data_IF_887401473400
#
_entry.id   IF_887401473400
#
_cell.length_a   1.000
_cell.length_b   1.000
_cell.length_c   1.000
_cell.angle_alpha   90.00
_cell.angle_beta   90.00
_cell.angle_gamma   90.00
#
_symmetry.space_group_name_H-M   'P 1'
#
loop_
_entity.id
_entity.type
_entity.pdbx_description
1 polymer ?
#
# COMPACT_ATOMS: atom_id res chain seq x y z
N UNK A 1 -26.40 -88.32 -2.21
CA UNK A 1 -26.53 -87.22 -1.60
C UNK A 1 -25.29 -87.08 -0.71
N UNK A 2 -24.87 -85.24 -0.92
CA UNK A 2 -24.12 -84.37 0.14
C UNK A 2 -23.33 -83.71 -0.49
N UNK A 3 -24.35 -82.53 -1.18
CA UNK A 3 -23.06 -81.07 -1.40
C UNK A 3 -22.42 -81.09 0.15
N UNK A 4 -21.21 -80.26 0.06
CA UNK A 4 -20.55 -79.73 1.24
C UNK A 4 -19.87 -77.88 0.45
N UNK A 5 -20.93 -77.41 1.01
CA UNK A 5 -20.25 -75.76 0.70
C UNK A 5 -18.94 -75.66 1.62
N UNK A 6 -18.47 -74.56 0.92
CA UNK A 6 -17.36 -73.76 1.72
C UNK A 6 -17.31 -72.38 1.06
N UNK A 7 -18.36 -71.64 2.88
CA UNK A 7 -17.96 -70.40 3.01
C UNK A 7 -16.80 -69.51 2.42
N UNK A 8 -16.97 -67.84 1.76
CA UNK A 8 -15.81 -67.62 1.51
C UNK A 8 -15.99 -66.13 2.84
N UNK A 9 -14.43 -66.22 3.83
CA UNK A 9 -14.65 -64.82 3.88
C UNK A 9 -14.27 -63.81 4.50
N UNK A 10 -14.87 -62.97 3.84
CA UNK A 10 -13.99 -61.30 2.88
C UNK A 10 -14.37 -60.13 3.82
N UNK A 11 -13.67 -60.21 5.17
CA UNK A 11 -14.11 -59.28 6.45
C UNK A 11 -13.36 -58.08 6.47
N UNK A 12 -12.06 -58.53 6.22
CA UNK A 12 -10.63 -58.06 6.44
C UNK A 12 -10.53 -56.18 5.88
N UNK A 13 -10.80 -56.44 4.25
CA UNK A 13 -10.54 -55.04 3.79
C UNK A 13 -11.13 -54.24 3.80
N UNK A 14 -12.57 -54.10 4.16
CA UNK A 14 -12.94 -53.40 4.54
C UNK A 14 -13.28 -51.93 5.92
N UNK A 15 -12.90 -52.89 6.87
CA UNK A 15 -12.04 -52.71 7.97
C UNK A 15 -11.33 -51.39 7.84
N UNK A 16 -10.47 -51.94 7.10
CA UNK A 16 -9.03 -51.37 6.89
C UNK A 16 -8.74 -49.74 6.72
N UNK A 17 -10.26 -50.02 5.63
CA UNK A 17 -10.31 -48.45 4.89
C UNK A 17 -10.99 -47.20 5.27
N UNK A 18 -11.89 -47.99 6.51
CA UNK A 18 -12.46 -47.15 7.59
C UNK A 18 -11.62 -46.44 8.30
N UNK A 19 -10.95 -47.65 9.05
CA UNK A 19 -9.60 -46.95 10.02
C UNK A 19 -9.12 -45.58 9.43
N UNK A 20 -8.75 -45.69 8.32
CA UNK A 20 -7.93 -44.43 7.64
C UNK A 20 -8.90 -43.54 7.43
N UNK A 21 -9.88 -43.47 6.96
CA UNK A 21 -10.66 -42.32 6.60
C UNK A 21 -10.94 -41.71 8.21
N UNK A 22 -11.52 -42.53 9.44
CA UNK A 22 -11.85 -41.43 10.40
C UNK A 22 -10.50 -40.93 10.62
N UNK A 23 -9.37 -41.60 10.98
CA UNK A 23 -8.00 -40.82 11.31
C UNK A 23 -7.70 -39.38 10.41
N UNK A 24 -7.95 -39.78 9.35
CA UNK A 24 -7.74 -38.72 8.42
C UNK A 24 -8.53 -37.52 8.29
N UNK A 25 -9.83 -37.38 8.88
CA UNK A 25 -11.02 -36.85 9.44
C UNK A 25 -10.86 -36.01 10.75
N UNK A 26 -10.46 -37.37 11.60
CA UNK A 26 -9.94 -36.56 12.71
C UNK A 26 -8.46 -35.55 13.08
N UNK A 27 -7.24 -35.88 11.78
CA UNK A 27 -6.45 -34.83 12.14
C UNK A 27 -6.91 -33.68 10.84
N UNK A 28 -8.05 -33.66 10.11
CA UNK A 28 -8.77 -32.57 10.02
C UNK A 28 -9.11 -31.51 10.82
N UNK A 29 -9.76 -32.17 11.56
CA UNK A 29 -10.89 -31.35 12.78
C UNK A 29 -9.62 -30.66 13.65
N UNK A 30 -8.45 -31.38 13.74
CA UNK A 30 -7.81 -30.75 15.00
C UNK A 30 -6.51 -29.71 14.62
N UNK A 31 -6.72 -29.56 13.29
CA UNK A 31 -5.93 -28.36 12.42
C UNK A 31 -6.77 -27.66 12.01
N UNK A 32 -8.52 -27.41 12.11
CA UNK A 32 -9.08 -26.77 12.42
C UNK A 32 -9.25 -25.77 13.68
N UNK A 33 -9.32 -26.64 14.51
CA UNK A 33 -9.74 -26.53 16.22
C UNK A 33 -8.09 -25.25 16.75
N UNK A 34 -7.04 -25.73 16.48
CA UNK A 34 -5.91 -25.35 16.62
C UNK A 34 -6.33 -23.75 16.21
N UNK A 35 -6.39 -23.33 14.84
CA UNK A 35 -6.49 -21.83 13.89
C UNK A 35 -8.19 -21.58 14.46
N UNK A 36 -9.03 -21.56 15.79
CA UNK A 36 -10.38 -20.86 16.04
C UNK A 36 -9.45 -20.03 17.31
N UNK A 37 -8.50 -20.82 18.15
CA UNK A 37 -8.56 -20.64 19.54
C UNK A 37 -6.99 -19.35 19.88
N UNK A 38 -6.57 -18.94 18.41
CA UNK A 38 -5.84 -18.06 18.31
C UNK A 38 -6.22 -16.30 18.10
N UNK A 39 -7.34 -16.00 18.19
CA UNK A 39 -7.76 -15.38 17.40
C UNK A 39 -9.41 -14.19 18.89
N UNK A 40 -8.84 -14.80 20.30
CA UNK A 40 -9.50 -13.71 21.20
C UNK A 40 -8.10 -12.88 22.16
N UNK A 41 -7.60 -11.87 21.57
CA UNK A 41 -7.22 -11.10 22.18
C UNK A 41 -7.19 -9.45 21.25
N UNK A 42 -8.12 -9.22 21.58
CA UNK A 42 -8.34 -7.66 21.29
C UNK A 42 -9.55 -6.85 21.71
N UNK A 43 -9.80 -6.27 23.17
CA UNK A 43 -10.79 -5.77 23.75
C UNK A 43 -10.44 -5.57 25.11
N UNK A 44 -9.98 -3.80 25.11
CA UNK A 44 -10.20 -2.93 26.25
C UNK A 44 -9.35 -2.11 26.19
N UNK A 45 -9.32 -0.51 25.40
CA UNK A 45 -9.05 0.53 25.80
C UNK A 45 -9.86 1.41 25.32
N UNK A 46 -11.35 1.81 25.43
CA UNK A 46 -12.28 3.09 24.93
C UNK A 46 -11.68 4.22 25.81
N UNK A 47 -12.05 5.33 25.24
CA UNK A 47 -11.82 6.75 25.54
C UNK A 47 -10.61 7.46 25.39
N UNK A 48 -10.57 8.65 24.57
CA UNK A 48 -11.46 9.64 24.84
C UNK A 48 -11.03 10.25 23.33
N UNK A 49 -12.68 10.92 22.85
CA UNK A 49 -12.39 11.66 21.18
C UNK A 49 -13.37 12.79 21.75
N UNK A 50 -12.06 14.06 22.43
CA UNK A 50 -12.37 15.62 22.42
C UNK A 50 -12.39 16.45 21.10
N UNK A 51 -13.98 16.58 21.04
CA UNK A 51 -14.08 17.54 20.20
C UNK A 51 -14.07 19.15 20.90
N UNK A 52 -13.00 19.23 20.21
CA UNK A 52 -12.84 20.97 20.45
C UNK A 52 -12.51 21.72 19.13
N UNK A 53 -13.40 22.05 19.32
CA UNK A 53 -14.11 23.90 18.45
C UNK A 53 -12.87 23.81 16.80
N UNK A 54 -13.79 24.59 15.99
CA UNK A 54 -13.06 25.79 14.97
C UNK A 54 -12.69 26.76 15.96
N UNK A 55 -11.28 26.88 15.57
CA UNK A 55 -10.62 28.75 15.57
C UNK A 55 -10.49 28.87 14.40
N UNK A 56 -10.89 30.07 13.73
CA UNK A 56 -11.31 30.58 12.39
C UNK A 56 -9.84 31.45 11.82
N UNK A 57 -9.83 31.16 10.65
CA UNK A 57 -8.74 31.91 9.88
C UNK A 57 -8.36 33.16 10.48
N UNK A 58 -7.60 33.55 10.51
CA UNK A 58 -6.85 35.09 10.08
C UNK A 58 -6.02 34.63 9.31
N UNK A 59 -5.66 35.34 8.25
CA UNK A 59 -4.02 35.25 6.93
C UNK A 59 -3.43 36.06 7.58
N UNK A 60 -1.89 35.64 7.60
CA UNK A 60 -1.09 36.79 7.49
C UNK A 60 -0.14 36.18 6.34
N UNK A 61 0.11 36.51 5.26
CA UNK A 61 0.56 36.38 3.69
C UNK A 61 2.07 37.36 3.98
N UNK A 62 2.97 36.60 5.02
CA UNK A 62 4.17 37.25 5.44
C UNK A 62 4.53 35.64 5.96
N UNK A 63 5.76 35.37 5.19
CA UNK A 63 6.10 34.40 5.83
C UNK A 63 6.66 34.09 6.95
N UNK A 64 6.44 33.17 8.06
CA UNK A 64 7.19 33.41 8.96
C UNK A 64 8.29 33.13 9.24
N UNK A 65 8.47 34.32 10.15
CA UNK A 65 10.67 34.66 9.73
C UNK A 65 11.08 33.09 10.39
N UNK A 66 10.63 32.54 10.83
CA UNK A 66 11.36 31.46 11.21
C UNK A 66 11.67 30.59 9.37
N UNK A 67 10.07 30.29 9.19
CA UNK A 67 11.01 29.25 7.90
C UNK A 67 11.85 29.98 6.85
N UNK A 68 12.41 30.91 7.21
CA UNK A 68 13.37 31.74 6.13
C UNK A 68 15.16 31.38 7.22
N UNK A 69 14.09 31.41 8.70
CA UNK A 69 15.56 31.05 9.11
C UNK A 69 15.82 30.07 9.03
N UNK A 70 15.22 28.95 9.36
CA UNK A 70 15.46 27.62 9.01
C UNK A 70 15.84 27.03 7.74
N UNK A 71 15.30 27.69 6.85
CA UNK A 71 15.90 27.57 5.17
C UNK A 71 17.22 28.23 5.39
N UNK A 72 17.60 29.29 5.88
CA UNK A 72 19.17 29.76 5.60
C UNK A 72 19.94 28.87 6.47
N UNK A 73 19.40 28.46 7.64
CA UNK A 73 20.52 27.33 8.64
C UNK A 73 20.67 26.19 7.71
N UNK A 74 19.88 25.46 7.13
CA UNK A 74 19.45 24.13 6.95
C UNK A 74 19.80 23.93 5.28
N UNK A 75 18.53 24.79 4.45
CA UNK A 75 19.32 24.51 3.27
C UNK A 75 19.68 25.32 2.54
N UNK A 76 19.74 26.73 2.44
CA UNK A 76 20.91 27.07 1.70
C UNK A 76 22.04 27.23 1.08
N UNK A 77 22.60 25.87 2.13
CA UNK A 77 24.31 25.42 1.53
C UNK A 77 23.85 24.57 0.36
N UNK A 78 22.83 24.03 0.27
CA UNK A 78 22.37 23.07 -0.35
C UNK A 78 21.61 24.10 -2.42
N UNK A 79 20.57 24.71 -1.50
CA UNK A 79 19.81 25.37 -2.42
C UNK A 79 20.17 26.44 -2.77
N UNK A 80 21.07 27.63 -2.22
CA UNK A 80 21.46 28.99 -2.42
C UNK A 80 20.70 29.87 -1.67
N UNK A 81 20.92 30.77 -1.09
CA UNK A 81 20.49 31.87 0.04
C UNK A 81 19.18 31.99 0.00
N UNK A 82 18.88 32.22 -1.69
CA UNK A 82 17.70 32.64 -2.61
C UNK A 82 17.17 31.66 -3.28
N UNK A 83 17.56 30.43 -2.84
CA UNK A 83 16.83 29.22 -3.91
C UNK A 83 17.37 28.91 -4.90
N UNK A 84 18.66 29.75 -5.31
CA UNK A 84 18.89 29.47 -6.94
C UNK A 84 19.40 28.16 -7.14
N UNK A 85 19.82 27.42 -6.02
CA UNK A 85 20.62 26.16 -6.46
C UNK A 85 21.78 26.46 -6.40
N UNK A 86 22.78 25.37 -5.86
CA UNK A 86 24.49 25.28 -6.20
C UNK A 86 24.88 24.26 -6.84
N UNK A 87 26.16 23.80 -6.81
CA UNK A 87 26.51 22.54 -7.19
C UNK A 87 25.80 21.22 -6.21
N UNK A 88 26.00 21.82 -4.80
CA UNK A 88 25.31 20.37 -3.72
C UNK A 88 23.95 20.34 -4.08
N UNK A 89 23.09 21.60 -4.71
CA UNK A 89 21.79 21.21 -4.61
C UNK A 89 21.00 21.87 -5.85
N UNK A 90 20.13 21.56 -6.41
CA UNK A 90 19.19 22.17 -7.71
C UNK A 90 18.45 23.26 -6.93
N UNK A 91 17.90 24.26 -7.89
CA UNK A 91 17.16 25.03 -7.91
C UNK A 91 15.86 24.83 -6.85
N UNK A 92 15.04 25.53 -6.14
CA UNK A 92 13.98 25.68 -5.54
C UNK A 92 12.74 26.62 -5.68
N UNK A 93 13.32 27.64 -6.98
CA UNK A 93 12.57 28.64 -7.65
C UNK A 93 12.03 27.77 -8.63
N UNK A 94 10.30 27.65 -8.09
CA UNK A 94 9.78 27.70 -9.41
C UNK A 94 8.98 25.56 -8.88
N UNK A 95 9.53 25.35 -7.92
CA UNK A 95 9.30 24.28 -7.37
C UNK A 95 7.64 23.98 -6.91
N UNK A 96 7.23 24.84 -6.29
CA UNK A 96 6.12 25.08 -5.72
C UNK A 96 5.88 25.02 -4.08
N UNK A 97 4.99 25.20 -3.56
CA UNK A 97 4.81 24.94 -2.06
C UNK A 97 4.29 23.26 -1.83
N UNK A 98 3.21 22.82 -3.05
CA UNK A 98 3.63 21.15 -3.20
C UNK A 98 4.68 19.95 -2.92
N UNK A 99 5.96 20.41 -3.89
CA UNK A 99 6.78 19.67 -3.87
C UNK A 99 8.05 20.09 -2.13
N UNK A 100 7.52 21.29 -1.65
CA UNK A 100 8.59 20.85 -0.23
C UNK A 100 7.52 20.52 0.79
N UNK A 101 6.25 20.55 0.58
CA UNK A 101 5.63 19.93 1.62
C UNK A 101 5.67 18.56 1.55
N UNK A 102 5.32 17.75 0.23
CA UNK A 102 5.80 15.97 0.06
C UNK A 102 7.09 15.84 0.56
N UNK A 103 8.42 16.77 0.38
CA UNK A 103 9.94 16.05 0.08
C UNK A 103 9.88 16.27 1.83
N UNK A 104 9.37 17.43 2.98
CA UNK A 104 9.70 17.38 3.92
C UNK A 104 9.24 16.66 4.81
N UNK A 105 7.52 16.55 5.03
CA UNK A 105 6.85 15.74 5.50
C UNK A 105 6.81 14.17 5.11
N UNK A 106 7.32 13.75 3.95
CA UNK A 106 7.96 12.38 4.17
C UNK A 106 9.33 11.91 4.78
N UNK A 107 9.66 12.94 4.72
CA UNK A 107 11.31 12.68 5.03
C UNK A 107 12.43 12.51 4.50
N UNK A 108 12.13 12.97 3.19
CA UNK A 108 12.87 12.47 1.95
C UNK A 108 13.87 13.64 1.61
N UNK A 109 13.52 14.90 2.48
CA UNK A 109 14.63 16.04 2.89
C UNK A 109 14.79 16.62 4.11
N UNK A 110 15.50 17.21 4.49
CA UNK A 110 17.18 16.93 4.07
C UNK A 110 17.60 16.01 3.70
N UNK A 111 18.17 15.96 2.88
CA UNK A 111 19.81 14.88 2.71
C UNK A 111 20.91 15.17 3.33
N UNK A 112 21.40 14.40 4.00
CA UNK A 112 22.79 14.17 4.42
C UNK A 112 23.78 14.65 3.73
N UNK A 113 23.91 14.16 2.52
CA UNK A 113 25.25 14.18 1.48
C UNK A 113 24.58 14.81 -0.09
N UNK A 114 24.91 15.55 -0.56
CA UNK A 114 24.51 16.04 -2.00
C UNK A 114 24.90 14.61 -3.04
N UNK A 115 23.74 14.66 -4.06
CA UNK A 115 24.11 13.21 -4.97
C UNK A 115 23.18 12.01 -4.51
N UNK A 116 22.58 12.34 -3.05
CA UNK A 116 22.17 11.15 -2.29
C UNK A 116 20.81 11.04 -3.17
N UNK A 117 20.15 9.44 -3.13
CA UNK A 117 18.88 9.71 -3.30
C UNK A 117 17.61 10.08 -2.61
N UNK A 118 16.46 10.68 -2.61
CA UNK A 118 15.35 11.10 -1.37
C UNK A 118 14.88 9.65 -1.47
N UNK A 119 14.98 9.39 -0.04
CA UNK A 119 13.79 8.08 0.27
C UNK A 119 13.14 8.32 1.63
N UNK A 120 12.09 7.89 1.58
CA UNK A 120 11.02 8.15 2.67
C UNK A 120 11.67 7.36 4.05
N UNK A 121 11.65 8.97 4.78
CA UNK A 121 12.64 8.50 6.36
C UNK A 121 11.49 9.35 7.55
N UNK A 122 11.42 9.27 8.70
CA UNK A 122 11.06 10.36 10.01
C UNK A 122 11.23 12.06 9.27
N UNK A 123 10.24 12.65 9.30
CA UNK A 123 10.38 14.07 9.31
C UNK A 123 11.46 14.73 10.31
N UNK A 124 12.11 15.16 9.87
CA UNK A 124 13.30 15.89 10.39
C UNK A 124 12.71 17.19 11.33
N UNK A 125 11.59 17.78 10.81
CA UNK A 125 11.05 19.11 11.95
C UNK A 125 9.96 18.72 11.84
N UNK A 126 9.48 19.50 13.11
CA UNK A 126 7.83 19.04 13.64
C UNK A 126 6.72 19.86 12.31
N UNK A 127 5.80 19.51 12.38
CA UNK A 127 4.83 19.82 11.53
C UNK A 127 4.45 21.60 11.20
N UNK A 128 4.50 22.31 12.00
CA UNK A 128 4.59 23.59 12.65
C UNK A 128 6.31 24.38 11.44
N UNK A 129 7.19 23.85 11.81
CA UNK A 129 8.04 24.20 10.71
C UNK A 129 8.40 23.61 9.59
N UNK A 130 7.94 22.70 9.23
CA UNK A 130 7.44 22.07 7.67
C UNK A 130 6.58 23.33 7.31
N UNK A 131 5.61 23.69 7.79
CA UNK A 131 4.65 24.60 7.23
C UNK A 131 5.41 26.04 6.69
N UNK A 132 6.53 26.39 8.24
CA UNK A 132 6.71 27.91 7.52
C UNK A 132 7.98 27.45 6.36
N UNK A 133 8.51 26.57 6.61
CA UNK A 133 9.84 26.46 5.21
C UNK A 133 8.68 26.13 3.96
N UNK A 134 7.32 25.19 3.99
CA UNK A 134 6.55 24.92 2.43
C UNK A 134 6.17 26.68 1.99
N UNK A 135 5.86 27.66 3.31
CA UNK A 135 5.58 28.96 2.57
C UNK A 135 6.51 29.62 2.23
N UNK A 136 7.86 29.66 2.93
CA UNK A 136 9.02 30.41 2.33
C UNK A 136 9.34 29.90 1.19
N UNK A 137 9.00 28.27 0.07
CA UNK A 137 9.80 27.93 -0.61
C UNK A 137 9.07 28.61 -1.41
N UNK A 138 7.13 28.24 -1.36
CA UNK A 138 6.31 28.57 -1.99
C UNK A 138 6.52 30.37 -2.27
N UNK A 139 7.20 31.11 -1.64
CA UNK A 139 7.23 32.61 -1.80
C UNK A 139 8.50 32.60 -2.54
N UNK A 140 9.73 31.40 -3.56
CA UNK A 140 10.67 31.98 -3.99
C UNK A 140 9.84 31.91 -5.64
N UNK A 141 8.99 31.84 -6.10
CA UNK A 141 8.38 31.40 -7.14
C UNK A 141 7.03 30.94 -7.62
N UNK A 142 6.49 31.30 -9.08
CA UNK A 142 5.84 30.69 -8.95
C UNK A 142 5.38 29.21 -9.30
N UNK A 143 5.30 28.27 -8.41
CA UNK A 143 5.53 26.99 -8.74
C UNK A 143 4.09 26.28 -8.20
N UNK A 144 3.88 24.67 -8.39
CA UNK A 144 2.46 23.95 -7.77
C UNK A 144 2.14 24.27 -6.69
N UNK A 145 0.58 24.62 -6.15
CA UNK A 145 0.35 25.26 -5.08
C UNK A 145 -0.10 23.54 -4.52
N UNK A 146 -0.24 23.85 -3.43
CA UNK A 146 -0.77 22.70 -2.33
C UNK A 146 -2.14 22.10 -2.97
N UNK A 147 -2.78 20.84 -2.98
CA UNK A 147 -3.69 20.45 -3.85
C UNK A 147 -4.86 20.64 -3.18
N UNK A 148 -5.72 20.93 -3.49
CA UNK A 148 -7.26 20.64 -2.99
C UNK A 148 -8.32 20.06 -2.80
N UNK A 149 -8.15 19.22 -1.79
CA UNK A 149 -8.54 17.94 -1.54
C UNK A 149 -10.04 17.92 -0.84
N UNK A 150 -10.98 17.20 -2.06
CA UNK A 150 -12.62 17.51 -1.35
C UNK A 150 -12.60 15.94 -1.95
N UNK A 151 -13.50 14.91 -1.38
CA UNK A 151 -14.22 13.85 -1.42
C UNK A 151 -14.78 13.78 -3.09
N UNK A 152 -14.05 12.42 -3.49
CA UNK A 152 -14.29 12.10 -4.80
C UNK A 152 -15.29 11.25 -5.03
N UNK A 153 -15.32 10.80 -5.94
CA UNK A 153 -15.98 9.30 -6.85
C UNK A 153 -14.90 8.05 -6.64
N UNK A 154 -14.73 7.35 -5.55
CA UNK A 154 -14.08 6.48 -5.55
C UNK A 154 -13.88 5.17 -7.13
N UNK A 155 -15.27 4.73 -7.59
CA UNK A 155 -15.52 4.19 -9.11
C UNK A 155 -14.98 5.11 -9.82
N UNK A 156 -14.91 5.71 -10.08
CA UNK A 156 -14.64 6.60 -10.90
C UNK A 156 -12.94 6.94 -10.30
N UNK A 157 -12.78 7.16 -9.66
CA UNK A 157 -10.50 6.85 -8.95
C UNK A 157 -10.42 5.42 -9.24
N UNK A 158 -11.23 4.70 -9.32
CA UNK A 158 -10.67 3.17 -9.67
C UNK A 158 -10.63 3.45 -10.74
N UNK A 159 -10.80 3.51 -12.03
CA UNK A 159 -10.80 3.40 -13.23
C UNK A 159 -9.61 4.38 -13.60
N UNK A 160 -9.77 5.26 -13.29
CA UNK A 160 -8.37 5.92 -13.45
C UNK A 160 -7.29 5.69 -12.60
N UNK A 161 -7.41 5.36 -11.76
CA UNK A 161 -5.93 4.27 -11.35
C UNK A 161 -5.28 3.10 -11.93
N UNK A 162 -6.33 2.21 -12.30
CA UNK A 162 -6.24 1.53 -12.89
C UNK A 162 -5.55 1.24 -14.57
N UNK A 163 -5.84 2.55 -14.61
CA UNK A 163 -5.23 2.87 -16.14
C UNK A 163 -3.88 3.80 -16.39
N UNK A 164 -3.60 4.65 -14.80
CA UNK A 164 -2.62 5.89 -15.14
C UNK A 164 -1.54 5.10 -13.95
N UNK A 165 -1.79 4.27 -12.71
CA UNK A 165 -0.96 4.54 -11.34
C UNK A 165 -1.18 2.77 -11.32
N UNK A 166 -1.63 1.91 -11.44
CA UNK A 166 -1.81 0.43 -11.49
C UNK A 166 -0.54 -0.05 -12.30
N UNK A 167 0.34 0.31 -13.56
CA UNK A 167 1.42 -0.33 -14.19
C UNK A 167 2.45 -0.21 -12.85
N UNK A 168 2.97 0.96 -11.81
CA UNK A 168 3.77 0.80 -11.01
C UNK A 168 3.79 0.65 -9.56
N UNK A 169 2.22 0.87 -9.02
CA UNK A 169 1.62 1.13 -7.61
C UNK A 169 0.95 -0.58 -7.59
N UNK A 170 0.72 -1.56 -8.43
CA UNK A 170 -0.14 -2.29 -9.00
C UNK A 170 -1.28 -2.16 -8.80
N UNK A 171 -2.40 -3.03 -8.93
CA UNK A 171 -3.86 -2.69 -8.96
C UNK A 171 -4.45 -2.69 -7.48
N UNK A 172 -3.72 -3.19 -6.70
CA UNK A 172 -4.33 -3.27 -5.28
C UNK A 172 -3.27 -2.43 -4.44
N UNK A 173 -2.27 -1.04 -4.89
CA UNK A 173 -2.02 -0.26 -4.74
C UNK A 173 -0.62 -0.82 -3.48
N UNK A 174 0.03 -2.23 -3.68
CA UNK A 174 0.59 -2.54 -2.86
C UNK A 174 2.22 -1.99 -3.49
N UNK A 175 2.32 -1.53 -4.48
CA UNK A 175 3.49 -1.30 -5.10
C UNK A 175 4.85 -2.22 -5.77
N UNK A 176 5.61 -1.75 -6.35
CA UNK A 176 5.96 -3.00 -7.03
C UNK A 176 7.67 -1.90 -7.37
N UNK A 177 8.93 -2.87 -7.58
CA UNK A 177 10.12 -3.07 -7.93
C UNK A 177 10.13 -2.18 -9.67
N UNK A 178 10.69 -1.02 -10.25
CA UNK A 178 11.05 -0.57 -11.17
C UNK A 178 12.06 -0.21 -11.53
N UNK A 179 12.37 -0.21 -12.91
CA UNK A 179 13.28 -0.02 -13.16
C UNK A 179 14.56 0.89 -12.85
N UNK A 180 15.77 0.23 -12.69
CA UNK A 180 16.96 1.07 -11.86
C UNK A 180 17.31 1.21 -10.66
N UNK A 181 16.58 -0.08 -10.03
CA UNK A 181 16.30 -0.11 -8.55
C UNK A 181 15.52 0.97 -7.72
N UNK A 182 14.52 1.44 -8.20
CA UNK A 182 13.59 2.31 -7.57
C UNK A 182 12.73 1.48 -7.31
N UNK A 183 11.34 1.91 -6.32
CA UNK A 183 10.47 1.48 -5.69
C UNK A 183 9.55 2.17 -6.14
N UNK A 184 8.24 1.81 -6.34
CA UNK A 184 6.95 2.29 -6.18
C UNK A 184 6.71 1.94 -5.15
N UNK A 185 6.26 3.03 -4.10
CA UNK A 185 5.82 2.71 -2.47
C UNK A 185 4.67 1.88 -2.60
N UNK A 186 4.16 1.33 -1.83
CA UNK A 186 3.09 0.63 -1.36
C UNK A 186 2.12 2.01 -0.85
N UNK A 187 0.84 1.87 -1.30
CA UNK A 187 -0.16 3.18 -1.58
C UNK A 187 -1.42 3.48 0.10
N UNK A 188 -1.32 1.95 0.61
CA UNK A 188 -2.12 2.22 1.93
C UNK A 188 -1.51 2.85 2.68
N UNK A 189 -2.42 3.48 3.78
CA UNK A 189 -2.00 4.25 4.69
C UNK A 189 -1.22 5.06 4.68
N UNK A 190 -1.09 5.69 3.20
CA UNK A 190 -0.44 6.89 2.56
C UNK A 190 -1.65 8.27 3.14
N UNK A 191 -1.46 9.06 3.74
CA UNK A 191 -2.02 10.28 3.81
C UNK A 191 -2.72 11.03 2.68
N UNK A 192 -3.99 11.56 2.73
CA UNK A 192 -4.69 11.96 0.84
C UNK A 192 -3.58 12.86 0.23
N UNK A 193 -3.10 14.04 1.08
CA UNK A 193 -2.36 14.75 0.36
C UNK A 193 -1.16 14.65 -0.27
N UNK A 194 -0.24 13.70 0.66
CA UNK A 194 0.76 13.78 -0.12
C UNK A 194 0.70 12.19 -1.06
N UNK A 195 -0.63 11.78 -1.33
CA UNK A 195 -1.17 11.13 -2.74
C UNK A 195 -1.10 12.14 -3.51
N UNK A 196 -1.92 13.11 -3.57
CA UNK A 196 -2.15 14.18 -4.30
C UNK A 196 -1.27 15.10 -4.97
N UNK A 197 -0.19 15.35 -4.09
CA UNK A 197 1.14 16.23 -3.89
C UNK A 197 1.76 14.67 -4.75
N UNK A 198 2.45 13.98 -4.19
CA UNK A 198 3.23 13.30 -5.46
C UNK A 198 2.17 12.94 -6.99
N UNK A 199 1.26 12.76 -7.50
CA UNK A 199 0.84 12.84 -8.42
C UNK A 199 0.78 14.52 -9.24
N UNK A 200 0.82 15.15 -8.50
CA UNK A 200 1.21 16.83 -9.10
C UNK A 200 2.66 17.30 -9.17
N UNK A 201 3.71 16.73 -8.95
CA UNK A 201 5.26 16.88 -8.59
C UNK A 201 5.64 15.56 -9.01
N UNK A 202 5.38 14.57 -9.27
CA UNK A 202 6.30 13.61 -9.63
C UNK A 202 8.10 12.92 -9.26
N UNK A 203 7.56 12.56 -8.11
CA UNK A 203 8.83 12.30 -7.53
C UNK A 203 9.11 10.99 -7.75
N UNK A 204 10.78 11.23 -8.54
CA UNK A 204 11.71 10.58 -8.46
C UNK A 204 11.06 9.77 -10.39
N UNK A 205 10.63 8.35 -10.75
CA UNK A 205 10.52 7.99 -11.89
C UNK A 205 8.88 8.25 -12.16
N UNK A 206 8.38 8.51 -10.90
CA UNK A 206 7.05 8.53 -11.17
C UNK A 206 6.55 9.77 -11.89
N UNK A 207 5.62 9.59 -13.16
CA UNK A 207 5.08 10.83 -14.02
C UNK A 207 4.46 12.62 -12.98
N UNK A 208 5.18 13.44 -13.63
CA UNK A 208 3.64 14.15 -13.29
C UNK A 208 2.38 14.22 -13.95
N UNK A 209 1.64 14.70 -12.90
CA UNK A 209 0.14 14.52 -13.83
C UNK A 209 -0.77 16.18 -13.53
N UNK A 210 -0.41 16.36 -14.86
CA UNK A 210 -0.56 17.69 -14.89
C UNK A 210 -2.78 18.61 -14.89
N UNK A 211 -2.30 19.73 -14.37
CA UNK A 211 -4.41 19.66 -14.81
C UNK A 211 -4.71 19.46 -15.93
N UNK A 212 -4.23 19.43 -17.06
CA UNK A 212 -4.50 19.10 -18.40
C UNK A 212 -4.50 17.74 -18.41
N UNK A 213 -3.68 16.50 -17.95
CA UNK A 213 -4.30 15.52 -17.96
C UNK A 213 -4.67 14.95 -16.78
N UNK A 214 -4.74 15.31 -15.63
CA UNK A 214 -5.94 14.72 -14.74
C UNK A 214 -6.33 16.13 -14.05
N UNK A 215 -7.75 16.59 -14.42
CA UNK A 215 -8.14 17.91 -13.35
C UNK A 215 -7.76 17.34 -11.96
N UNK A 216 -8.71 18.45 -11.13
CA UNK A 216 -8.48 18.67 -9.55
C UNK A 216 -9.57 17.66 -9.47
N UNK A 217 -10.79 17.38 -10.21
CA UNK A 217 -11.62 16.77 -9.75
C UNK A 217 -11.50 14.98 -9.83
N UNK A 218 -10.44 14.35 -11.32
CA UNK A 218 -10.07 13.71 -11.06
C UNK A 218 -8.65 12.89 -10.28
N UNK A 219 -8.37 14.00 -9.73
CA UNK A 219 -7.31 14.00 -8.92
C UNK A 219 -7.96 13.77 -7.63
N UNK A 220 -8.73 14.11 -7.21
CA UNK A 220 -9.89 13.80 -6.24
C UNK A 220 -10.04 12.71 -5.94
N UNK A 221 -11.24 12.31 -7.16
CA UNK A 221 -12.00 10.60 -7.38
C UNK A 221 -10.65 9.16 -6.70
N UNK A 222 -9.50 9.47 -7.74
CA UNK A 222 -8.01 8.82 -7.63
C UNK A 222 -7.85 8.76 -5.75
N UNK A 223 -7.73 10.00 -5.61
CA UNK A 223 -7.06 9.79 -3.74
C UNK A 223 -8.28 9.48 -3.09
N UNK A 224 -9.33 9.57 -3.39
CA UNK A 224 -10.72 9.20 -2.38
C UNK A 224 -10.55 7.40 -2.57
N UNK A 225 -10.24 6.73 -3.80
CA UNK A 225 -10.13 5.41 -4.19
C UNK A 225 -8.83 4.98 -3.60
N UNK A 226 -7.67 5.70 -3.69
CA UNK A 226 -6.32 4.96 -2.78
C UNK A 226 -6.56 4.84 -1.45
N UNK A 227 -7.53 6.03 -0.78
CA UNK A 227 -7.97 5.57 0.33
C UNK A 227 -9.13 4.31 0.93
N UNK A 228 -9.68 3.83 0.07
CA UNK A 228 -10.23 2.51 0.16
C UNK A 228 -9.33 1.74 0.36
N UNK A 229 -7.82 2.09 -0.36
CA UNK A 229 -7.19 1.14 -0.67
C UNK A 229 -6.56 0.08 0.44
N UNK A 230 -6.32 -1.13 0.80
CA UNK A 230 -5.89 -1.29 2.48
C UNK A 230 -7.17 -1.80 3.56
N UNK A 231 -8.18 -1.19 3.49
CA UNK A 231 -9.25 -0.89 4.10
C UNK A 231 -10.54 -2.27 3.35
N UNK A 232 -10.78 -2.40 2.36
CA UNK A 232 -10.98 -3.18 2.03
C UNK A 232 -10.21 -4.52 1.91
N UNK A 233 -10.55 -5.03 2.71
CA UNK A 233 -9.74 -6.35 3.59
C UNK A 233 -11.51 -7.74 2.59
N UNK A 234 -10.60 -8.36 1.71
CA UNK A 234 -10.96 -9.65 1.34
C UNK A 234 -12.14 -9.98 1.14
N UNK A 235 -12.96 -9.33 0.25
CA UNK A 235 -14.12 -10.28 -0.24
C UNK A 235 -13.68 -11.66 -0.79
N UNK A 236 -13.92 -12.36 -0.13
CA UNK A 236 -13.42 -14.00 -0.25
C UNK A 236 -12.04 -14.92 -0.47
N UNK A 237 -11.44 -14.88 0.73
CA UNK A 237 -10.36 -15.65 1.06
C UNK A 237 -9.39 -15.42 1.92
N UNK A 238 -8.26 -15.86 2.59
CA UNK A 238 -7.62 -15.50 3.58
C UNK A 238 -5.81 -14.52 2.04
N UNK A 239 -6.11 -13.81 1.98
CA UNK A 239 -4.59 -12.50 1.93
C UNK A 239 -3.79 -13.03 0.69
N UNK A 240 -4.00 -14.00 0.05
CA UNK A 240 -3.08 -14.20 -1.33
C UNK A 240 -3.19 -13.44 -2.10
N UNK A 241 -4.46 -12.78 -2.65
CA UNK A 241 -4.87 -12.11 -3.73
C UNK A 241 -4.35 -11.02 -3.86
N UNK A 242 -3.59 -10.32 -2.89
CA UNK A 242 -3.31 -9.11 -2.74
C UNK A 242 -1.81 -9.27 -3.81
N UNK A 243 -1.11 -10.43 -4.19
CA UNK A 243 0.02 -10.59 -5.10
C UNK A 243 0.00 -10.84 -6.24
N UNK A 244 -1.60 -10.70 -6.37
CA UNK A 244 -2.07 -11.32 -7.98
C UNK A 244 -2.08 -12.23 -8.75
N UNK A 245 -2.57 -13.02 -9.64
CA UNK A 245 -2.79 -14.07 -10.42
C UNK A 245 -1.47 -15.16 -10.05
N UNK A 246 -0.57 -14.59 -10.50
CA UNK A 246 1.00 -15.35 -10.14
C UNK A 246 1.07 -15.87 -8.85
N UNK A 247 1.28 -15.32 -8.19
CA UNK A 247 0.67 -15.87 -6.37
C UNK A 247 -0.49 -17.03 -6.49
N UNK A 248 -1.83 -17.15 -6.51
CA UNK A 248 -2.47 -17.46 -6.77
C UNK A 248 -2.23 -18.84 -7.97
N UNK A 249 -1.72 -18.63 -8.90
CA UNK A 249 -1.00 -19.84 -9.60
C UNK A 249 -0.26 -21.15 -8.81
N UNK A 250 0.27 -20.40 -8.23
CA UNK A 250 1.23 -21.17 -7.63
C UNK A 250 0.72 -22.08 -5.92
N UNK A 251 -0.49 -21.76 -5.20
CA UNK A 251 -1.13 -22.18 -4.22
C UNK A 251 -1.68 -23.02 -5.41
N UNK A 252 -1.98 -22.65 -6.24
CA UNK A 252 -3.17 -23.92 -7.59
C UNK A 252 -2.56 -25.18 -7.92
N UNK A 253 -1.12 -24.59 -8.43
CA UNK A 253 -0.38 -25.52 -8.62
C UNK A 253 1.16 -26.91 -7.27
N UNK A 254 0.91 -26.10 -6.20
CA UNK A 254 1.53 -26.65 -5.19
C UNK A 254 0.54 -27.53 -4.54
N UNK A 255 -0.03 -26.93 -3.75
CA UNK A 255 -1.55 -27.14 -3.29
C UNK A 255 -2.42 -27.67 -3.62
N UNK A 256 -3.34 -27.16 -4.59
CA UNK A 256 -4.43 -27.93 -5.29
C UNK A 256 -4.37 -29.06 -6.12
N UNK A 257 -3.47 -28.46 -7.14
CA UNK A 257 -3.36 -29.90 -7.91
C UNK A 257 -2.90 -31.41 -7.43
N UNK A 258 -1.53 -31.31 -6.76
CA UNK A 258 -1.77 -32.41 -5.93
C UNK A 258 -2.36 -33.17 -4.89
N UNK A 259 -3.62 -32.42 -3.76
CA UNK A 259 -4.01 -32.66 -3.73
C UNK A 259 -5.43 -33.32 -4.39
N UNK A 260 -5.80 -32.67 -5.40
CA UNK A 260 -6.58 -32.96 -6.40
C UNK A 260 -5.95 -34.61 -7.06
N UNK A 261 -5.15 -34.58 -7.71
CA UNK A 261 -4.03 -35.91 -7.76
C UNK A 261 -4.10 -37.07 -6.95
N UNK A 262 -4.19 -36.37 -5.44
CA UNK A 262 -4.19 -37.91 -4.45
C UNK A 262 -5.51 -38.13 -4.37
N UNK A 263 -6.64 -36.81 -4.37
CA UNK A 263 -8.15 -37.86 -4.56
C UNK A 263 -8.56 -38.71 -5.63
N UNK A 264 -7.69 -38.29 -6.76
CA UNK A 264 -8.12 -39.30 -7.82
C UNK A 264 -7.41 -40.54 -7.90
N UNK A 265 -6.78 -40.63 -7.12
CA UNK A 265 -6.01 -41.80 -6.96
C UNK A 265 -6.41 -42.70 -6.05
N UNK A 266 -7.16 -41.63 -5.17
CA UNK A 266 -7.74 -42.84 -3.92
C UNK A 266 -9.27 -43.22 -4.38
N UNK A 267 -9.82 -42.52 -5.39
CA UNK A 267 -11.21 -42.87 -5.73
C UNK A 267 -10.88 -43.35 -7.11
N UNK A 268 -10.43 -43.61 -7.80
CA UNK A 268 -9.83 -44.49 -9.15
C UNK A 268 -9.39 -46.03 -8.73
N UNK A 269 -9.97 -46.91 -9.45
CA UNK A 269 -9.71 -48.18 -9.39
C UNK A 269 -8.78 -48.65 -10.81
N UNK A 270 -7.66 -49.05 -10.03
CA UNK A 270 -6.51 -49.39 -11.45
C UNK A 270 -7.23 -50.11 -12.46
N UNK A 271 -7.32 -50.05 -13.49
CA UNK A 271 -7.05 -50.99 -14.75
C UNK A 271 -6.56 -52.58 -14.37
N UNK A 272 -7.61 -53.75 -14.54
CA UNK A 272 -6.98 -55.05 -14.74
C UNK A 272 -5.79 -55.01 -16.04
N UNK A 273 -4.56 -55.19 -15.24
CA UNK A 273 -3.55 -55.76 -16.50
C UNK A 273 -3.91 -56.78 -16.96
#
# INVERSE_FOLDING_TARGET
MRSSSRTRSRPRRAAVAQTALVLALLAVAAVVATVAVAGRQAGAAGTSAQAGAASSARGSDAPDPTGRRVYLRDCAWCHGVDGGGTNNGPTLKGVGPAAADFYLRTGRMPLDRPGERPVPSAPEYPSKTISALVAYVGSLGPGEPLPRLATGDAAKGRTLFLQNCAPCHSSSGTGMITTDGWLAPKLWSTRPEQVAEAMRIGPGPMPEFNRTDLDDKQLNDIVTYVGTLGSEQVIGGNGLDQFGPIAEMFVVLLVLLPVLLIVIRLLGKKAPK
#
